data_IF_614990688699
#
_entry.id   IF_614990688699
#
_cell.length_a   1.000
_cell.length_b   1.000
_cell.length_c   1.000
_cell.angle_alpha   90.00
_cell.angle_beta   90.00
_cell.angle_gamma   90.00
#
_symmetry.space_group_name_H-M   'P 1'
#
loop_
_entity.id
_entity.type
_entity.pdbx_description
1 polymer ?
#
# COMPACT_ATOMS: atom_id res chain seq x y z
N UNK A 1 -11.63 -5.11 12.99
CA UNK A 1 -10.86 -5.85 12.29
C UNK A 1 -11.45 -6.45 11.05
N UNK A 2 -11.40 -7.03 10.05
CA UNK A 2 -12.19 -7.63 9.07
C UNK A 2 -11.80 -9.33 9.34
N UNK A 3 -10.84 -9.55 9.90
CA UNK A 3 -10.61 -10.77 10.55
C UNK A 3 -11.20 -11.51 11.68
N UNK A 4 -11.17 -12.99 11.82
CA UNK A 4 -11.70 -13.39 12.94
C UNK A 4 -10.84 -14.01 13.48
N UNK A 5 -10.87 -14.94 14.90
CA UNK A 5 -10.09 -15.36 15.45
C UNK A 5 -9.61 -16.41 14.35
N UNK A 6 -10.60 -16.99 13.37
CA UNK A 6 -10.15 -18.26 12.50
C UNK A 6 -9.84 -18.09 11.15
N UNK A 7 -9.71 -16.44 10.62
CA UNK A 7 -9.40 -15.70 9.42
C UNK A 7 -8.54 -14.30 9.82
N UNK A 8 -7.31 -14.09 9.05
CA UNK A 8 -7.14 -12.75 9.10
C UNK A 8 -7.85 -11.69 8.20
N UNK A 9 -8.97 -11.96 7.50
CA UNK A 9 -9.88 -11.30 6.78
C UNK A 9 -9.03 -11.04 5.60
N UNK A 10 -9.37 -10.03 4.63
CA UNK A 10 -8.48 -9.57 3.51
C UNK A 10 -7.79 -8.94 3.44
N UNK A 11 -6.40 -9.55 3.58
CA UNK A 11 -4.82 -8.93 3.34
C UNK A 11 -4.52 -8.20 1.80
N UNK A 12 -3.20 -7.63 1.64
CA UNK A 12 -2.96 -7.12 0.63
C UNK A 12 -1.73 -7.77 0.23
N UNK A 13 -1.18 -8.39 -1.28
CA UNK A 13 0.34 -9.25 -0.93
C UNK A 13 0.49 -8.32 -2.12
N UNK A 14 2.34 -8.18 -2.66
CA UNK A 14 3.12 -6.83 -3.12
C UNK A 14 3.84 -8.27 -3.42
N UNK A 15 4.11 -8.31 -5.15
CA UNK A 15 5.65 -8.96 -5.39
C UNK A 15 6.27 -7.83 -6.20
N UNK A 16 7.91 -8.83 -6.36
CA UNK A 16 8.52 -8.53 -7.34
C UNK A 16 8.35 -8.18 -8.34
N UNK A 17 7.44 -8.70 -9.40
CA UNK A 17 6.99 -8.42 -10.50
C UNK A 17 5.53 -7.47 -10.64
N UNK A 18 5.74 -6.50 -9.85
CA UNK A 18 4.86 -5.59 -9.63
C UNK A 18 3.44 -5.72 -9.69
N UNK A 19 2.71 -7.08 -9.46
CA UNK A 19 1.53 -7.74 -8.84
C UNK A 19 1.53 -7.31 -7.53
N UNK A 20 -0.24 -6.72 -7.32
CA UNK A 20 -0.78 -6.94 -5.93
C UNK A 20 -1.79 -7.52 -6.47
N UNK A 21 -1.99 -8.31 -5.02
CA UNK A 21 -3.11 -9.71 -4.54
C UNK A 21 -3.86 -9.14 -3.23
N UNK A 22 -5.25 -9.30 -3.64
CA UNK A 22 -5.76 -9.85 -2.14
C UNK A 22 -5.61 -11.42 -2.07
N UNK A 23 -5.55 -11.80 -0.59
CA UNK A 23 -5.60 -12.82 0.08
C UNK A 23 -5.76 -12.73 1.39
N UNK A 24 -6.38 -13.93 1.81
CA UNK A 24 -6.83 -14.32 2.79
C UNK A 24 -6.28 -15.87 3.54
N UNK A 25 -6.08 -15.95 4.56
CA UNK A 25 -5.67 -17.13 5.13
C UNK A 25 -6.75 -17.41 6.27
N UNK A 26 -7.29 -18.53 6.27
CA UNK A 26 -8.43 -19.15 6.80
C UNK A 26 -7.96 -20.47 7.53
N UNK A 27 -8.65 -20.84 8.84
CA UNK A 27 -8.05 -21.69 9.70
C UNK A 27 -8.91 -23.23 9.33
N UNK A 28 -8.24 -24.06 8.29
CA UNK A 28 -9.17 -25.15 8.10
C UNK A 28 -9.82 -25.89 9.41
N UNK A 29 -10.27 -26.79 9.64
CA UNK A 29 -10.79 -27.86 10.59
C UNK A 29 -10.28 -29.37 9.60
N UNK A 30 -9.00 -29.24 9.29
CA UNK A 30 -8.37 -30.49 9.30
C UNK A 30 -8.69 -31.57 7.77
N UNK A 31 -8.02 -31.55 6.75
CA UNK A 31 -7.67 -32.55 5.71
C UNK A 31 -7.53 -33.50 6.42
N UNK A 32 -7.06 -34.40 5.69
CA UNK A 32 -6.78 -35.84 5.82
C UNK A 32 -5.30 -35.76 6.52
N UNK A 33 -4.54 -34.88 5.79
CA UNK A 33 -3.38 -34.54 6.22
C UNK A 33 -2.59 -33.60 7.09
N UNK A 34 -3.85 -33.13 7.70
CA UNK A 34 -3.49 -32.19 9.24
C UNK A 34 -3.65 -30.70 8.62
N UNK A 35 -4.19 -30.38 9.60
CA UNK A 35 -4.90 -28.46 9.44
C UNK A 35 -3.50 -27.45 8.43
N UNK A 36 -3.83 -27.94 7.46
CA UNK A 36 -3.51 -26.84 6.41
C UNK A 36 -4.27 -25.75 6.23
N UNK A 37 -3.85 -23.97 6.39
CA UNK A 37 -4.80 -23.08 5.80
C UNK A 37 -5.49 -23.39 5.25
N UNK A 38 -6.52 -22.83 4.62
CA UNK A 38 -7.53 -22.55 3.51
C UNK A 38 -6.47 -20.71 2.97
N UNK A 39 -6.24 -20.92 1.61
CA UNK A 39 -5.44 -19.80 1.31
C UNK A 39 -6.19 -19.79 -0.02
N UNK A 40 -6.24 -18.45 -0.30
CA UNK A 40 -6.42 -18.21 -2.04
C UNK A 40 -6.09 -16.77 -2.00
N UNK A 41 -5.81 -16.42 -3.37
CA UNK A 41 -5.00 -15.38 -3.73
C UNK A 41 -5.91 -15.06 -5.64
N UNK A 42 -6.32 -13.29 -5.20
CA UNK A 42 -6.88 -12.54 -6.47
C UNK A 42 -6.33 -11.86 -6.59
N UNK A 43 -6.02 -11.51 -7.97
CA UNK A 43 -4.95 -10.58 -8.32
C UNK A 43 -6.23 -9.71 -8.87
N UNK A 44 -5.51 -8.19 -8.17
CA UNK A 44 -6.13 -6.81 -7.81
C UNK A 44 -5.39 -5.45 -8.95
N UNK A 45 -4.52 -5.54 -9.28
CA UNK A 45 -3.95 -4.81 -9.84
C UNK A 45 -1.94 -5.14 -10.29
N UNK A 46 -1.39 -4.45 -11.33
CA UNK A 46 0.13 -4.44 -11.67
C UNK A 46 0.11 -3.07 -11.35
N UNK A 47 1.58 -2.67 -10.52
CA UNK A 47 2.32 -1.51 -10.47
C UNK A 47 3.36 -1.84 -11.77
N UNK A 48 2.97 -0.22 -12.07
CA UNK A 48 3.94 0.24 -13.75
C UNK A 48 4.71 1.48 -13.20
N UNK A 49 5.90 0.92 -13.78
CA UNK A 49 7.10 2.38 -13.81
C UNK A 49 7.54 2.28 -15.58
N UNK A 50 8.10 3.33 -15.80
CA UNK A 50 8.37 3.77 -17.25
C UNK A 50 9.35 2.21 -17.72
N UNK A 51 9.15 1.93 -18.70
CA UNK A 51 9.66 0.15 -19.26
C UNK A 51 8.63 -1.03 -18.53
N UNK A 52 7.83 -0.92 -17.50
CA UNK A 52 7.04 -2.07 -17.24
C UNK A 52 6.59 -2.53 -15.65
N UNK A 53 6.15 -3.06 -15.36
CA UNK A 53 6.20 -3.94 -14.27
C UNK A 53 7.25 -3.72 -13.37
N UNK A 54 7.29 -2.94 -12.05
CA UNK A 54 7.88 -2.58 -11.05
C UNK A 54 7.36 -3.00 -9.55
N UNK A 55 8.51 -3.67 -9.21
CA UNK A 55 8.58 -4.07 -7.71
C UNK A 55 7.71 -3.39 -7.31
N UNK A 56 6.42 -3.67 -6.26
CA UNK A 56 6.10 -3.15 -4.86
C UNK A 56 6.72 -3.52 -3.98
N UNK A 57 6.91 -2.02 -3.42
CA UNK A 57 7.96 -1.73 -2.13
C UNK A 57 7.52 -1.69 -0.66
N UNK A 58 6.13 -1.23 -1.03
CA UNK A 58 5.37 -1.00 0.26
C UNK A 58 3.86 -0.77 -0.13
N UNK A 59 2.79 -1.57 0.48
CA UNK A 59 1.83 -1.13 0.35
C UNK A 59 1.23 -1.03 1.98
N UNK A 60 0.35 -0.01 2.45
CA UNK A 60 0.00 0.64 3.45
C UNK A 60 -2.20 0.43 3.01
N UNK A 61 -2.66 0.20 3.59
CA UNK A 61 -4.46 -0.27 3.45
C UNK A 61 -5.53 0.64 4.67
N UNK A 62 -5.98 1.01 4.67
CA UNK A 62 -6.88 1.54 5.38
C UNK A 62 -8.32 1.68 5.34
N UNK A 63 -9.09 1.41 6.27
CA UNK A 63 -10.43 1.57 6.42
C UNK A 63 -11.03 2.74 6.99
N UNK A 64 -12.04 3.67 6.67
CA UNK A 64 -12.62 4.35 7.70
C UNK A 64 -14.07 4.44 7.68
N UNK A 65 -14.74 4.29 8.78
CA UNK A 65 -16.45 4.39 9.50
C UNK A 65 -17.11 4.41 8.39
N UNK A 66 -17.03 5.43 7.58
CA UNK A 66 -17.91 5.49 5.89
C UNK A 66 -17.92 4.65 5.21
N UNK A 67 -17.43 3.41 5.34
CA UNK A 67 -16.80 2.85 4.14
C UNK A 67 -15.72 3.03 3.08
N UNK A 68 -15.56 4.27 3.24
CA UNK A 68 -14.57 4.66 2.78
C UNK A 68 -13.07 4.16 3.36
N UNK A 69 -12.20 3.50 1.69
CA UNK A 69 -11.18 3.20 2.17
C UNK A 69 -10.16 3.51 1.25
N UNK A 70 -8.69 2.97 1.11
CA UNK A 70 -7.73 3.63 0.56
C UNK A 70 -6.47 2.85 0.54
N UNK A 71 -5.54 2.63 -0.36
CA UNK A 71 -4.32 1.81 -0.36
C UNK A 71 -3.16 3.02 -1.27
N UNK A 72 -2.12 3.47 -0.03
CA UNK A 72 -1.40 3.56 -0.28
C UNK A 72 0.03 2.44 -1.19
N UNK A 73 0.48 2.47 -2.22
CA UNK A 73 1.22 1.48 -2.73
C UNK A 73 2.78 2.40 -3.69
N UNK A 74 3.75 1.77 -3.29
CA UNK A 74 5.29 2.19 -3.76
C UNK A 74 5.58 1.61 -4.40
N UNK A 75 6.14 1.50 -5.77
CA UNK A 75 7.43 1.47 -6.42
C UNK A 75 8.36 1.50 -5.37
N UNK A 76 9.78 1.58 -6.56
CA UNK A 76 10.95 2.25 -5.97
C UNK A 76 10.98 3.72 -6.33
N UNK A 77 10.30 3.71 -7.48
CA UNK A 77 10.15 5.84 -7.41
C UNK A 77 8.90 6.19 -8.17
N UNK A 78 7.57 5.71 -7.65
CA UNK A 78 6.22 5.60 -7.69
C UNK A 78 5.86 6.31 -6.26
N UNK A 79 4.84 6.49 -6.15
CA UNK A 79 3.93 6.47 -4.92
C UNK A 79 2.42 6.28 -5.56
N UNK A 80 1.85 5.30 -5.21
CA UNK A 80 0.21 5.63 -5.92
C UNK A 80 -0.80 5.16 -4.64
N UNK A 81 -2.10 6.39 -5.16
CA UNK A 81 -3.34 6.55 -4.36
C UNK A 81 -4.21 5.59 -5.13
N UNK A 82 -4.84 4.83 -4.34
CA UNK A 82 -6.25 4.47 -4.66
C UNK A 82 -7.13 4.12 -3.37
N UNK A 83 -8.05 5.19 -3.67
CA UNK A 83 -9.07 5.71 -2.87
C UNK A 83 -10.35 5.42 -3.21
N UNK A 84 -11.41 5.32 -2.57
CA UNK A 84 -13.02 4.61 -2.90
C UNK A 84 -13.53 4.54 -1.72
N UNK A 85 -14.88 3.52 -2.11
CA UNK A 85 -15.60 3.55 -1.02
C UNK A 85 -15.67 1.78 -1.19
N UNK A 86 -15.74 0.90 -0.50
CA UNK A 86 -16.36 -0.65 -0.31
C UNK A 86 -16.97 -0.16 -0.75
N UNK A 87 -17.37 -1.70 -1.85
CA UNK A 87 -18.57 -1.83 -2.74
C UNK A 87 -19.85 -2.18 -1.35
N UNK A 88 -20.96 -2.33 -1.66
CA UNK A 88 -21.96 -2.75 -1.22
C UNK A 88 -22.51 -4.25 -1.38
N UNK A 89 -22.45 -4.84 -0.36
CA UNK A 89 -23.22 -6.68 -0.69
C UNK A 89 -21.80 -7.55 -0.09
N UNK A 90 -21.74 -8.58 -0.53
CA UNK A 90 -20.72 -9.68 -0.50
C UNK A 90 -19.29 -9.83 -0.37
N UNK A 91 -19.23 -8.48 -1.81
CA UNK A 91 -17.89 -8.01 -1.92
C UNK A 91 -17.71 -6.60 -1.00
N UNK A 92 -18.09 -6.08 -0.17
CA UNK A 92 -18.11 -4.88 0.67
C UNK A 92 -17.08 -5.41 2.03
N UNK A 93 -15.98 -6.40 1.46
CA UNK A 93 -15.49 -7.08 2.85
C UNK A 93 -13.74 -6.98 1.86
N UNK A 94 -14.05 -7.19 0.70
CA UNK A 94 -12.66 -7.02 -0.17
C UNK A 94 -11.64 -5.55 -0.50
N UNK A 95 -11.12 -5.62 -1.43
CA UNK A 95 -10.22 -4.46 -2.01
C UNK A 95 -10.52 -4.72 -3.57
N UNK A 96 -11.85 -5.72 -4.10
CA UNK A 96 -11.70 -6.33 -5.17
C UNK A 96 -12.24 -4.50 -6.12
N UNK A 97 -12.79 -4.49 -5.43
CA UNK A 97 -14.34 -2.74 -5.79
C UNK A 97 -13.27 -1.70 -5.95
N UNK A 98 -12.28 -1.42 -4.85
CA UNK A 98 -11.28 -0.39 -5.00
C UNK A 98 -10.37 -0.25 -5.86
N UNK A 99 -9.87 -1.75 -6.53
CA UNK A 99 -8.78 -1.68 -7.55
C UNK A 99 -9.19 -1.86 -8.92
N UNK A 100 -10.80 -2.23 -9.03
CA UNK A 100 -11.65 -2.56 -9.96
C UNK A 100 -11.79 -1.14 -10.64
N UNK A 101 -11.98 0.06 -9.97
CA UNK A 101 -12.04 1.55 -10.68
C UNK A 101 -10.70 2.03 -11.28
N UNK A 102 -9.89 1.55 -11.00
CA UNK A 102 -8.43 1.76 -10.96
C UNK A 102 -8.05 1.08 -12.74
N UNK A 103 -9.01 -0.19 -13.24
CA UNK A 103 -8.62 -0.72 -14.73
C UNK A 103 -8.83 0.01 -15.77
N UNK A 104 -9.62 1.15 -15.97
CA UNK A 104 -9.45 1.85 -17.40
C UNK A 104 -8.78 2.92 -17.22
N UNK A 105 -8.52 3.52 -16.09
CA UNK A 105 -7.87 5.37 -15.71
C UNK A 105 -6.96 4.49 -14.40
N UNK A 106 -5.08 4.90 -15.05
CA UNK A 106 -4.60 4.55 -14.18
C UNK A 106 -4.53 5.66 -12.65
N UNK A 107 -4.53 4.85 -11.43
CA UNK A 107 -4.54 6.16 -10.03
C UNK A 107 -3.21 6.80 -10.51
N UNK A 108 -4.11 8.02 -9.66
CA UNK A 108 -2.36 9.15 -9.63
C UNK A 108 -1.94 7.98 -8.79
N UNK A 109 -0.28 9.02 -9.28
CA UNK A 109 1.02 8.81 -8.67
C UNK A 109 1.78 9.84 -8.48
N UNK A 110 2.76 9.69 -7.34
CA UNK A 110 3.91 10.86 -7.07
C UNK A 110 5.26 10.16 -7.88
N UNK A 111 6.05 10.84 -8.71
CA UNK A 111 7.08 9.93 -9.06
C UNK A 111 8.53 10.90 -9.13
N UNK A 112 9.86 10.27 -8.46
CA UNK A 112 10.78 10.75 -8.39
C UNK A 112 12.04 10.34 -9.37
N UNK A 113 12.91 11.19 -9.74
CA UNK A 113 13.58 11.29 -10.65
C UNK A 113 14.61 9.74 -9.84
N UNK A 114 15.40 9.93 -8.85
CA UNK A 114 16.41 9.02 -8.03
C UNK A 114 15.58 8.09 -7.50
N UNK A 115 16.54 6.90 -7.42
CA UNK A 115 16.32 5.55 -6.91
C UNK A 115 17.48 5.03 -5.99
N UNK A 116 17.30 4.11 -4.76
CA UNK A 116 18.01 3.62 -4.30
C UNK A 116 18.29 1.95 -4.32
N UNK A 117 17.31 1.66 -5.52
CA UNK A 117 17.14 -0.01 -5.17
C UNK A 117 15.97 -0.49 -4.53
N UNK A 118 15.68 0.51 -3.54
CA UNK A 118 14.16 -0.01 -2.81
C UNK A 118 13.75 1.47 -2.35
N UNK A 119 12.55 1.23 -2.09
CA UNK A 119 12.10 2.66 -0.92
C UNK A 119 11.19 1.87 0.07
N UNK A 120 10.71 2.70 1.14
CA UNK A 120 10.00 2.61 2.14
C UNK A 120 9.08 3.31 2.76
N UNK A 121 7.76 3.11 3.08
CA UNK A 121 6.91 4.14 3.59
C UNK A 121 6.49 3.45 4.84
N UNK A 122 6.38 4.66 5.93
CA UNK A 122 6.03 4.49 7.04
C UNK A 122 4.51 5.63 6.92
N UNK A 123 3.74 5.30 8.36
CA UNK A 123 2.76 6.21 8.22
C UNK A 123 3.00 6.38 10.00
N UNK A 124 2.75 7.54 10.72
CA UNK A 124 2.19 8.32 11.86
C UNK A 124 0.69 8.00 12.22
N UNK A 125 0.54 7.06 13.29
CA UNK A 125 -0.81 6.96 13.93
C UNK A 125 -0.68 7.58 15.15
N UNK A 126 -1.70 8.41 15.89
CA UNK A 126 -1.05 9.48 17.16
C UNK A 126 -1.83 8.67 18.45
N UNK A 127 -2.88 7.64 17.59
CA UNK A 127 -3.30 6.87 18.84
C UNK A 127 -3.64 4.99 18.40
N UNK A 128 -3.87 4.36 19.56
CA UNK A 128 -4.02 2.72 18.77
C UNK A 128 -5.39 2.87 18.27
N UNK A 129 -5.23 2.37 16.98
CA UNK A 129 -6.83 2.11 16.45
C UNK A 129 -7.66 3.79 15.57
N UNK A 130 -7.03 4.61 15.58
CA UNK A 130 -6.89 5.56 15.01
C UNK A 130 -6.53 5.69 13.66
N UNK A 131 -6.99 6.66 12.17
CA UNK A 131 -6.29 6.66 11.18
C UNK A 131 -5.18 7.48 11.47
N UNK A 132 -4.19 6.82 10.40
CA UNK A 132 -2.76 7.50 10.21
C UNK A 132 -3.06 8.88 9.93
N UNK A 133 -2.32 9.85 10.43
CA UNK A 133 -2.04 11.60 10.16
C UNK A 133 -0.73 12.26 9.35
N UNK A 134 0.40 11.47 9.37
CA UNK A 134 1.27 11.71 8.93
C UNK A 134 2.19 10.50 8.21
N UNK A 135 2.68 11.02 6.48
CA UNK A 135 3.41 9.62 5.98
C UNK A 135 4.65 10.79 5.84
N UNK A 136 5.62 9.35 5.88
CA UNK A 136 7.22 9.68 5.24
C UNK A 136 7.35 8.63 4.23
N UNK A 137 7.79 8.75 2.87
CA UNK A 137 8.58 8.12 2.08
C UNK A 137 10.05 8.17 1.66
N UNK A 138 11.01 7.25 2.30
CA UNK A 138 12.11 6.78 1.60
C UNK A 138 12.48 6.29 0.32
N UNK A 139 13.14 7.68 -0.23
CA UNK A 139 13.10 7.74 -1.60
C UNK A 139 15.06 8.22 -1.82
N UNK A 140 15.23 8.39 -3.26
CA UNK A 140 16.47 8.33 -4.18
C UNK A 140 17.21 10.11 -3.26
N UNK A 141 16.56 10.92 -3.39
CA UNK A 141 17.31 12.25 -2.94
C UNK A 141 16.86 12.79 -1.53
N UNK A 142 15.81 11.99 -0.66
CA UNK A 142 15.11 12.55 0.20
C UNK A 142 14.28 11.21 0.97
N UNK A 143 13.30 12.05 1.69
CA UNK A 143 11.93 11.57 2.54
C UNK A 143 11.05 12.73 2.37
N UNK A 144 10.27 12.01 1.42
CA UNK A 144 8.93 13.07 1.16
C UNK A 144 8.37 12.55 2.15
N UNK A 145 7.48 13.69 2.96
CA UNK A 145 6.58 13.66 4.13
C UNK A 145 5.37 14.93 4.13
N UNK A 146 4.70 14.17 5.41
CA UNK A 146 3.27 15.24 4.80
C UNK A 146 2.21 14.53 5.74
N UNK A 147 1.27 15.39 5.89
CA UNK A 147 0.28 14.80 6.31
C UNK A 147 -1.06 13.95 5.57
N UNK A 148 -1.37 13.28 6.03
CA UNK A 148 -2.63 12.25 5.57
C UNK A 148 -4.27 13.05 5.88
N UNK A 149 -4.59 13.13 4.59
CA UNK A 149 -6.00 13.60 5.18
C UNK A 149 -6.58 12.66 4.37
N UNK A 150 -7.45 11.89 5.20
CA UNK A 150 -8.40 10.61 4.76
C UNK A 150 -9.73 11.68 4.68
N UNK A 151 -9.83 12.91 4.87
CA UNK A 151 -10.98 12.79 4.38
C UNK A 151 -11.55 13.15 2.94
N UNK A 152 -10.32 13.96 2.37
CA UNK A 152 -9.94 14.27 0.83
C UNK A 152 -10.59 13.56 0.04
N UNK A 153 -11.50 13.60 -0.96
CA UNK A 153 -11.37 12.70 -2.34
C UNK A 153 -10.61 11.81 -3.08
N UNK A 154 -10.08 13.18 -3.13
CA UNK A 154 -8.96 12.40 -4.74
C UNK A 154 -7.79 12.68 -4.09
N UNK A 155 -7.33 12.79 -3.24
CA UNK A 155 -5.56 13.04 -2.66
C UNK A 155 -5.55 12.80 -1.06
N UNK A 156 -4.71 11.90 -0.81
CA UNK A 156 -4.64 11.75 0.55
C UNK A 156 -3.46 12.65 1.24
N UNK A 157 -2.54 12.61 0.45
CA UNK A 157 -1.36 13.42 0.82
C UNK A 157 -1.77 14.93 1.12
N UNK A 158 -1.00 15.67 1.83
CA UNK A 158 -1.38 16.92 2.03
C UNK A 158 0.02 17.29 2.64
N UNK A 159 0.18 18.81 2.58
CA UNK A 159 1.69 19.64 3.45
C UNK A 159 2.56 18.70 3.24
N UNK A 160 2.84 18.18 2.01
CA UNK A 160 3.75 17.53 1.50
C UNK A 160 5.25 18.53 1.58
N UNK A 161 6.30 17.88 1.91
CA UNK A 161 7.99 18.56 2.26
C UNK A 161 8.90 17.54 1.97
N UNK A 162 9.70 17.74 1.16
CA UNK A 162 11.46 16.57 0.84
C UNK A 162 12.24 17.03 1.91
N UNK A 163 12.65 16.36 3.16
CA UNK A 163 13.95 16.13 3.82
C UNK A 163 14.69 15.50 2.69
N UNK A 164 15.64 16.29 2.27
CA UNK A 164 17.05 16.60 1.50
C UNK A 164 17.85 15.37 2.48
N UNK A 165 18.98 14.38 1.88
CA UNK A 165 19.76 13.66 2.60
C UNK A 165 21.06 14.29 2.98
N UNK A 166 21.51 14.25 3.99
CA UNK A 166 22.90 14.93 4.15
C UNK A 166 23.58 14.49 3.27
N UNK A 167 24.99 15.45 3.11
CA UNK A 167 26.13 14.90 2.20
C UNK A 167 26.62 13.72 2.69
N UNK A 168 26.82 12.99 1.43
CA UNK A 168 27.56 11.27 1.25
C UNK A 168 26.43 10.33 1.83
N UNK A 169 25.47 10.50 1.58
CA UNK A 169 24.34 9.74 1.91
C UNK A 169 23.22 9.43 0.52
N UNK A 170 22.82 8.92 -0.03
CA UNK A 170 22.56 8.65 -1.00
C UNK A 170 22.63 7.91 -2.36
N UNK A 171 21.69 7.51 -3.69
CA UNK A 171 22.73 6.78 -4.54
C UNK A 171 24.06 7.15 -4.84
N UNK A 172 24.68 5.82 -4.99
CA UNK A 172 26.36 6.11 -5.37
C UNK A 172 27.23 6.22 -4.43
N UNK A 173 26.60 6.55 -2.76
CA UNK A 173 27.35 6.88 -1.89
C UNK A 173 26.62 5.84 -1.01
N UNK A 174 26.33 6.25 0.88
CA UNK A 174 26.21 5.56 1.86
C UNK A 174 24.69 5.31 1.54
N UNK A 175 23.57 4.50 1.08
CA UNK A 175 22.46 4.52 1.17
C UNK A 175 21.60 4.73 2.16
N UNK A 176 20.66 5.01 2.78
CA UNK A 176 19.90 5.05 4.40
C UNK A 176 19.37 3.71 4.48
N UNK A 177 18.97 3.22 5.59
CA UNK A 177 18.93 1.47 5.55
C UNK A 177 17.22 1.60 5.98
N UNK A 178 16.55 2.32 6.80
CA UNK A 178 15.35 2.26 7.12
C UNK A 178 14.55 3.90 7.47
N UNK A 179 13.32 3.96 7.73
CA UNK A 179 13.14 5.11 8.26
C UNK A 179 12.13 4.82 9.67
#
# INVERSE_FOLDING_TARGET
ALGTESSTGPILVGTAQGHIFEAELSASEGGLFGPAPDLYFRPLYVLNEEGGPAPVCSLEAERGPDGRSFVIATTRQRLFQFIGRAAEGAEAQGFSGLFAAYTDHPPPFREFPSNLGYSELAFYTPKLRSAPRAFAWMMGDGVLYGALDCGRPDSLLSEERVWEYPEGVGPGASPPLAI
#
